data_IF_044855258422
#
_entry.id   IF_044855258422
#
_cell.length_a   1.000
_cell.length_b   1.000
_cell.length_c   1.000
_cell.angle_alpha   90.00
_cell.angle_beta   90.00
_cell.angle_gamma   90.00
#
_symmetry.space_group_name_H-M   'P 1'
#
loop_
_entity.id
_entity.type
_entity.pdbx_description
1 polymer ?
#
# COMPACT_ATOMS: atom_id res chain seq x y z
N UNK A 1 -6.68 23.68 11.76
CA UNK A 1 -5.70 22.68 12.34
C UNK A 1 -6.64 21.55 12.51
N UNK A 2 -7.25 20.80 12.22
CA UNK A 2 -8.03 19.53 12.77
C UNK A 2 -6.67 18.32 12.78
N UNK A 3 -6.94 17.83 13.47
CA UNK A 3 -6.09 16.75 14.61
C UNK A 3 -6.40 15.39 13.53
N UNK A 4 -6.10 14.48 12.98
CA UNK A 4 -6.54 13.52 12.15
C UNK A 4 -6.74 12.28 13.13
N UNK A 5 -7.60 12.22 13.98
CA UNK A 5 -8.14 11.00 15.36
C UNK A 5 -7.30 9.77 14.03
N UNK A 6 -6.36 9.18 14.76
CA UNK A 6 -6.49 7.45 14.70
C UNK A 6 -7.39 6.20 15.09
N UNK A 7 -8.90 6.29 14.35
CA UNK A 7 -8.82 4.82 14.86
C UNK A 7 -8.39 3.58 15.09
N UNK A 8 -8.19 3.14 16.36
CA UNK A 8 -7.39 1.87 16.75
C UNK A 8 -7.78 0.86 15.94
N UNK A 9 -7.08 0.21 14.84
CA UNK A 9 -7.63 -1.31 14.35
C UNK A 9 -7.82 -2.14 14.96
N UNK A 10 -8.72 -2.68 15.63
CA UNK A 10 -8.85 -4.02 16.25
C UNK A 10 -8.57 -5.27 15.70
N UNK A 11 -7.09 -5.53 16.00
CA UNK A 11 -6.82 -6.65 15.94
C UNK A 11 -7.09 -7.80 15.99
N UNK A 12 -8.44 -8.48 15.22
CA UNK A 12 -8.74 -9.99 15.69
C UNK A 12 -7.59 -10.38 15.70
N UNK A 13 -7.60 -10.89 17.31
CA UNK A 13 -6.58 -12.34 17.41
C UNK A 13 -7.35 -13.45 16.83
N UNK A 14 -6.51 -14.41 16.29
CA UNK A 14 -6.49 -15.72 15.72
C UNK A 14 -6.51 -16.03 14.18
N UNK A 15 -5.39 -16.62 14.06
CA UNK A 15 -4.94 -16.93 12.47
C UNK A 15 -3.71 -16.67 11.88
N UNK A 16 -2.51 -15.77 12.69
CA UNK A 16 -1.28 -14.98 12.32
C UNK A 16 -0.51 -16.23 12.48
N UNK A 17 -0.44 -17.54 12.30
CA UNK A 17 0.31 -18.72 12.37
C UNK A 17 1.38 -19.61 11.55
N UNK A 18 1.19 -18.95 10.01
CA UNK A 18 1.98 -19.63 9.21
C UNK A 18 2.17 -19.02 7.90
N UNK A 19 1.18 -17.77 7.77
CA UNK A 19 1.43 -17.40 6.22
C UNK A 19 2.60 -15.88 6.83
N UNK A 20 3.40 -15.70 7.78
CA UNK A 20 4.13 -14.73 7.90
C UNK A 20 5.60 -15.25 7.44
N UNK A 21 5.88 -16.25 7.57
CA UNK A 21 7.26 -16.66 7.42
C UNK A 21 7.85 -16.76 5.94
N UNK A 22 6.70 -17.30 5.16
CA UNK A 22 7.41 -17.30 3.46
C UNK A 22 6.69 -16.35 2.43
N UNK A 23 7.28 -15.38 2.50
CA UNK A 23 7.17 -14.32 1.13
C UNK A 23 6.38 -13.33 1.28
N UNK A 24 6.91 -12.37 2.28
CA UNK A 24 6.76 -10.87 1.83
C UNK A 24 6.70 -10.87 0.09
N UNK A 25 5.83 -9.68 -0.25
CA UNK A 25 5.75 -9.19 -1.58
C UNK A 25 6.28 -7.87 -1.75
N UNK A 26 7.14 -7.04 -2.37
CA UNK A 26 7.38 -5.86 -2.50
C UNK A 26 6.80 -5.23 -3.80
N UNK A 27 5.76 -3.97 -3.75
CA UNK A 27 4.94 -3.53 -5.10
C UNK A 27 5.46 -2.60 -5.22
N UNK A 28 5.84 -2.44 -6.11
CA UNK A 28 6.59 -0.81 -6.82
C UNK A 28 5.06 -0.38 -8.13
N UNK A 29 4.39 1.01 -8.08
CA UNK A 29 3.45 1.13 -8.61
C UNK A 29 3.95 2.99 -8.51
N UNK A 30 3.54 3.61 -9.61
CA UNK A 30 3.18 4.95 -10.17
C UNK A 30 2.02 5.44 -10.36
N UNK A 31 1.78 6.37 -9.47
CA UNK A 31 0.16 6.97 -9.21
C UNK A 31 -0.02 8.12 -9.47
N UNK A 32 -0.24 8.93 -10.60
CA UNK A 32 -0.85 10.27 -10.86
C UNK A 32 -1.00 11.30 -9.53
N UNK A 33 0.05 12.09 -8.76
CA UNK A 33 -0.59 12.15 -7.96
C UNK A 33 -0.57 13.99 -7.88
N UNK A 34 -1.02 15.05 -8.62
CA UNK A 34 -0.85 15.97 -8.54
C UNK A 34 -1.46 16.99 -7.67
N UNK A 35 -1.99 16.18 -6.19
CA UNK A 35 -1.78 17.36 -5.01
C UNK A 35 -1.58 16.18 -3.84
N UNK A 36 -1.61 17.59 -2.44
CA UNK A 36 -1.57 16.65 -1.30
C UNK A 36 -2.43 15.80 -0.82
N UNK A 37 -3.77 16.07 -1.59
CA UNK A 37 -4.83 15.31 -1.00
C UNK A 37 -4.89 14.32 -1.28
N UNK A 38 -4.23 14.23 -3.14
CA UNK A 38 -4.37 12.52 -3.94
C UNK A 38 -3.58 12.07 -2.98
N UNK A 39 -1.98 12.22 -2.78
CA UNK A 39 -1.64 11.68 -1.92
C UNK A 39 -1.69 10.99 -0.55
N UNK A 40 -2.71 11.64 0.19
CA UNK A 40 -3.07 11.18 1.62
C UNK A 40 -4.10 10.28 1.40
N UNK A 41 -4.95 10.35 -0.05
CA UNK A 41 -5.45 9.46 -0.36
C UNK A 41 -5.26 7.84 -0.51
N UNK A 42 -4.49 7.97 -1.49
CA UNK A 42 -3.37 7.44 -1.91
C UNK A 42 -3.06 6.40 -0.95
N UNK A 43 -2.56 6.55 0.11
CA UNK A 43 -1.66 6.33 1.27
C UNK A 43 -2.84 5.34 2.22
N UNK A 44 -3.79 5.99 2.19
CA UNK A 44 -5.11 5.59 3.03
C UNK A 44 -5.22 4.31 2.51
N UNK A 45 -5.23 4.11 0.97
CA UNK A 45 -5.97 3.21 0.54
C UNK A 45 -4.75 1.94 0.04
N UNK A 46 -3.61 2.47 0.13
CA UNK A 46 -2.49 1.46 0.30
C UNK A 46 -2.48 0.65 1.64
N UNK A 47 -2.54 1.51 2.64
CA UNK A 47 -3.11 1.45 4.34
C UNK A 47 -4.02 0.32 4.37
N UNK A 48 -5.60 0.12 3.31
CA UNK A 48 -6.80 0.18 4.35
C UNK A 48 -6.33 -1.50 3.16
N UNK A 49 -5.69 -1.49 2.37
CA UNK A 49 -5.20 -2.92 1.78
C UNK A 49 -5.01 -4.13 2.42
N UNK A 50 -5.87 -5.20 1.73
CA UNK A 50 -5.77 -6.37 2.64
C UNK A 50 -4.01 -7.10 2.14
N UNK A 51 -3.53 -8.17 3.28
CA UNK A 51 -2.04 -8.05 3.53
C UNK A 51 -1.38 -7.61 3.51
N UNK A 52 -1.27 -5.75 3.38
CA UNK A 52 -0.76 -4.82 3.12
C UNK A 52 -0.03 -4.46 4.84
N UNK A 53 1.53 -4.65 5.00
CA UNK A 53 2.11 -4.37 6.46
C UNK A 53 2.70 -3.36 6.38
N UNK A 54 3.28 -2.86 5.07
CA UNK A 54 4.11 -1.06 5.23
C UNK A 54 3.59 -0.63 3.59
N UNK A 55 3.33 1.22 3.94
CA UNK A 55 3.58 1.45 2.14
C UNK A 55 4.23 3.03 3.39
N UNK A 56 4.74 3.05 1.86
CA UNK A 56 5.64 4.36 1.65
C UNK A 56 5.15 4.90 -0.05
N UNK A 57 5.22 6.56 0.41
CA UNK A 57 5.44 7.46 -1.14
C UNK A 57 7.47 7.34 -1.06
N UNK A 58 7.66 7.37 -2.80
CA UNK A 58 8.90 7.77 -2.62
C UNK A 58 8.94 8.13 -4.30
N UNK A 59 10.13 8.48 -5.19
CA UNK A 59 10.79 9.34 -6.13
C UNK A 59 10.52 10.44 -5.76
N UNK A 60 11.25 11.35 -6.76
CA UNK A 60 11.87 13.18 -6.08
C UNK A 60 10.42 13.77 -6.28
N UNK A 61 9.10 13.56 -7.33
CA UNK A 61 8.13 13.55 -7.16
C UNK A 61 6.48 13.31 -6.51
N UNK A 62 6.74 12.16 -5.53
CA UNK A 62 6.03 11.35 -4.65
C UNK A 62 5.08 10.66 -5.28
N UNK A 63 5.74 10.30 -6.26
CA UNK A 63 4.84 9.84 -7.48
C UNK A 63 4.56 7.86 -7.45
N UNK A 64 5.29 7.22 -6.70
CA UNK A 64 5.82 6.34 -6.88
C UNK A 64 5.17 5.67 -5.41
N UNK A 65 4.60 4.80 -5.29
CA UNK A 65 3.94 3.82 -4.25
C UNK A 65 4.53 2.65 -4.26
N UNK A 66 5.25 2.35 -2.70
CA UNK A 66 5.83 1.38 -2.06
C UNK A 66 5.32 0.52 -0.86
N UNK A 67 4.94 -0.44 -1.40
CA UNK A 67 3.69 -1.69 -0.91
C UNK A 67 4.54 -2.52 -0.50
N UNK A 68 4.59 -3.30 0.80
CA UNK A 68 5.05 -4.24 1.23
C UNK A 68 4.54 -5.02 2.14
N UNK A 69 4.15 -6.84 1.99
CA UNK A 69 3.01 -6.98 2.51
C UNK A 69 2.94 -8.58 2.17
N UNK A 70 2.31 -9.45 2.93
CA UNK A 70 1.98 -11.06 2.76
C UNK A 70 0.52 -11.10 1.96
N UNK A 71 0.64 -11.58 0.71
CA UNK A 71 -1.33 -12.13 0.29
C UNK A 71 -1.49 -10.64 -0.32
N UNK A 72 -0.59 -9.34 -0.65
CA UNK A 72 -0.72 -8.37 -1.46
C UNK A 72 -1.22 -8.88 -2.86
N UNK A 73 -2.30 -8.22 -3.33
CA UNK A 73 -3.13 -8.81 -4.43
C UNK A 73 -2.60 -6.83 -5.30
N UNK A 74 -1.79 -6.93 -6.00
CA UNK A 74 -1.47 -5.55 -6.63
C UNK A 74 -1.99 -5.10 -7.87
N UNK A 75 -2.97 -6.19 -8.71
CA UNK A 75 -3.82 -5.87 -9.92
C UNK A 75 -5.22 -5.32 -8.99
N UNK A 76 -5.68 -5.51 -7.90
CA UNK A 76 -6.52 -5.14 -7.29
C UNK A 76 -6.63 -3.71 -6.64
N UNK A 77 -4.92 -3.82 -5.69
CA UNK A 77 -4.58 -2.35 -5.32
C UNK A 77 -4.53 -1.44 -6.38
N UNK A 78 -4.20 -1.97 -7.35
CA UNK A 78 -3.70 -0.94 -8.98
C UNK A 78 -5.13 -0.39 -9.08
N UNK A 79 -6.50 -1.20 -9.42
CA UNK A 79 -7.63 -1.19 -9.74
C UNK A 79 -8.15 0.21 -8.46
N UNK A 80 -8.09 -0.25 -7.68
CA UNK A 80 -8.65 0.84 -6.85
C UNK A 80 -8.05 1.98 -6.43
N UNK A 81 -6.26 2.13 -6.81
CA UNK A 81 -5.94 3.48 -7.04
C UNK A 81 -6.36 3.98 -8.31
N UNK A 82 -6.95 3.53 -9.26
CA UNK A 82 -7.31 3.87 -10.40
C UNK A 82 -8.56 4.70 -10.64
N UNK A 83 -9.22 3.91 -9.34
CA UNK A 83 -10.47 4.50 -9.23
C UNK A 83 -11.03 5.37 -8.64
N UNK A 84 -9.95 5.27 -7.06
CA UNK A 84 -10.21 6.46 -5.74
C UNK A 84 -8.95 7.55 -6.09
N UNK A 85 -8.36 7.80 -6.54
CA UNK A 85 -6.94 8.35 -6.75
C UNK A 85 -6.99 8.71 -7.59
N UNK A 86 -6.57 8.28 -9.05
CA UNK A 86 -5.70 8.75 -9.97
C UNK A 86 -5.06 7.43 -10.85
N UNK A 87 -4.88 8.07 -12.62
CA UNK A 87 -3.74 7.05 -13.11
C UNK A 87 -2.92 6.02 -12.17
N UNK A 88 -2.90 4.92 -12.32
CA UNK A 88 -1.67 4.17 -11.57
C UNK A 88 -1.22 3.26 -12.68
N UNK A 89 -0.06 2.51 -12.39
CA UNK A 89 0.78 2.04 -12.89
C UNK A 89 1.92 0.96 -11.83
N UNK A 90 1.63 -0.25 -12.41
CA UNK A 90 2.50 -1.14 -11.74
C UNK A 90 3.84 -0.79 -12.43
N UNK A 91 5.04 -0.51 -11.30
CA UNK A 91 6.39 -0.94 -12.01
C UNK A 91 7.15 -1.92 -11.71
N UNK A 92 7.02 -2.49 -10.75
CA UNK A 92 7.46 -3.81 -10.14
C UNK A 92 7.04 -4.50 -9.18
N UNK A 93 7.43 -5.84 -9.74
CA UNK A 93 6.46 -6.94 -8.21
C UNK A 93 7.39 -7.97 -8.15
N UNK A 94 8.07 -7.88 -6.43
CA UNK A 94 8.78 -9.16 -6.38
C UNK A 94 8.86 -9.37 -5.30
N UNK A 95 8.84 -10.58 -4.60
CA UNK A 95 9.76 -11.08 -3.14
C UNK A 95 10.44 -10.33 -2.68
N UNK A 96 10.40 -9.91 -1.34
CA UNK A 96 11.03 -9.55 -0.89
C UNK A 96 11.84 -11.22 0.03
N UNK A 97 12.70 -11.72 -0.46
CA UNK A 97 13.66 -12.97 -0.07
C UNK A 97 14.66 -12.35 0.18
N UNK A 98 14.50 -11.53 1.42
CA UNK A 98 15.55 -10.93 2.64
C UNK A 98 16.59 -9.98 1.49
N UNK A 99 16.58 -8.63 2.41
CA UNK A 99 18.23 -7.84 2.30
C UNK A 99 18.61 -8.68 3.34
#
# INVERSE_FOLDING_TARGET
MGVVERVPRRRSRITKGLTDSICAMKIVMKVEMNSQKSKTKALEVGRNADGVGSVRLEGDHRDEMLVIGNGNDAVKLVKILRTKVGAAEIISVGGSLFE
#
